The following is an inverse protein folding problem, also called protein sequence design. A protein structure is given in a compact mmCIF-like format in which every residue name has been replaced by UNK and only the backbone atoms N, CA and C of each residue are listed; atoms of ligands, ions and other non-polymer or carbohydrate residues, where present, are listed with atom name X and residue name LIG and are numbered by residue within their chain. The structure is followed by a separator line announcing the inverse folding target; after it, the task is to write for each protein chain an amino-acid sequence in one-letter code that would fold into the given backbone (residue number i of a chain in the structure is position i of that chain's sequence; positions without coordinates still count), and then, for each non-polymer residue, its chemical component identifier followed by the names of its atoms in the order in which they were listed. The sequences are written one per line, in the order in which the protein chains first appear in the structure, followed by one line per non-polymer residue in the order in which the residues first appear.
data_IF_479386189899
#
_entry.id   IF_479386189899
#
_cell.length_a   1.000
_cell.length_b   1.000
_cell.length_c   1.000
_cell.angle_alpha   90.00
_cell.angle_beta   90.00
_cell.angle_gamma   90.00
#
_symmetry.space_group_name_H-M   'P 1'
#
loop_
_entity.id
_entity.type
_entity.pdbx_description
1 polymer ?
#
# COMPACT_ATOMS: atom_id res chain seq x y z
N UNK A 1 -12.46 -22.78 -20.22
CA UNK A 1 -11.27 -23.01 -19.31
C UNK A 1 -10.58 -22.83 -19.75
N UNK A 2 -9.47 -22.61 -19.00
CA UNK A 2 -8.32 -21.90 -20.24
C UNK A 2 -7.21 -23.35 -20.42
N UNK A 3 -6.83 -23.77 -21.20
CA UNK A 3 -5.81 -25.15 -22.08
C UNK A 3 -4.83 -25.22 -21.01
N UNK A 4 -4.29 -24.07 -19.83
CA UNK A 4 -3.70 -24.21 -19.15
C UNK A 4 -3.89 -24.40 -17.59
N UNK A 5 -4.86 -24.21 -17.45
CA UNK A 5 -5.78 -24.74 -16.11
C UNK A 5 -6.40 -26.71 -16.41
N UNK A 6 -6.50 -27.10 -17.28
CA UNK A 6 -6.92 -28.08 -17.48
C UNK A 6 -5.66 -29.37 -17.79
N UNK A 7 -4.95 -28.71 -18.28
CA UNK A 7 -3.30 -29.24 -17.80
C UNK A 7 -2.91 -29.36 -16.29
N UNK A 8 -2.82 -28.44 -15.98
CA UNK A 8 -1.86 -28.31 -13.77
C UNK A 8 -3.25 -28.89 -13.49
N UNK A 9 -4.52 -29.44 -13.27
CA UNK A 9 -5.52 -30.41 -13.35
C UNK A 9 -5.35 -31.59 -13.31
N UNK A 10 -5.21 -32.19 -14.66
CA UNK A 10 -4.84 -33.42 -15.18
C UNK A 10 -2.83 -33.95 -14.44
N UNK A 11 -2.33 -33.08 -14.53
CA UNK A 11 -0.91 -33.46 -13.77
C UNK A 11 -1.16 -33.89 -12.11
N UNK A 12 -2.05 -32.99 -11.63
CA UNK A 12 -2.21 -33.04 -10.00
C UNK A 12 -2.88 -34.87 -10.05
N UNK A 13 -4.12 -34.76 -10.93
CA UNK A 13 -4.77 -35.84 -11.00
C UNK A 13 -4.40 -37.08 -11.30
N UNK A 14 -3.18 -37.39 -12.14
CA UNK A 14 -1.96 -38.52 -11.97
C UNK A 14 -1.15 -38.33 -11.17
N UNK A 15 -0.79 -37.65 -10.93
CA UNK A 15 0.20 -37.98 -9.59
C UNK A 15 -0.21 -38.20 -8.08
N UNK A 16 -1.77 -38.03 -8.17
CA UNK A 16 -2.40 -38.66 -7.09
C UNK A 16 -2.77 -40.25 -7.61
N UNK A 17 -3.23 -40.58 -8.70
CA UNK A 17 -3.26 -41.94 -8.76
C UNK A 17 -2.03 -42.43 -9.06
N UNK A 18 -1.23 -42.09 -9.20
CA UNK A 18 0.55 -42.43 -9.12
C UNK A 18 0.84 -42.95 -7.80
N UNK A 19 0.19 -41.90 -6.58
CA UNK A 19 0.80 -42.39 -5.75
C UNK A 19 -0.19 -43.03 -4.64
N UNK A 20 -1.25 -43.59 -4.89
CA UNK A 20 -2.42 -44.45 -4.82
C UNK A 20 -1.87 -45.87 -5.74
N UNK A 21 -1.41 -46.19 -6.45
CA UNK A 21 -0.68 -47.28 -6.81
C UNK A 21 0.52 -47.37 -6.21
N UNK A 22 1.59 -46.61 -5.74
CA UNK A 22 2.52 -46.92 -4.81
C UNK A 22 2.40 -47.09 -3.48
N UNK A 23 0.90 -47.00 -3.45
CA UNK A 23 0.21 -47.05 -1.54
C UNK A 23 -0.02 -48.98 -1.57
N UNK A 24 -0.78 -48.99 -3.25
CA UNK A 24 -0.81 -50.43 -3.07
C UNK A 24 0.16 -51.54 -3.45
N UNK A 25 0.91 -51.14 -4.50
CA UNK A 25 2.34 -51.83 -4.50
C UNK A 25 2.92 -52.45 -3.36
N UNK A 26 3.40 -51.29 -2.64
CA UNK A 26 4.07 -51.66 -1.17
C UNK A 26 3.32 -52.70 -0.30
N UNK A 27 1.61 -52.24 -0.43
CA UNK A 27 0.86 -53.34 0.51
C UNK A 27 1.16 -54.40 0.17
N UNK A 28 1.02 -55.39 -1.35
CA UNK A 28 1.37 -56.11 -0.98
C UNK A 28 2.52 -56.83 -1.46
N UNK A 29 3.47 -56.00 -2.03
CA UNK A 29 5.41 -56.04 -2.11
C UNK A 29 5.48 -56.97 -0.54
N UNK A 30 6.53 -57.86 -0.78
CA UNK A 30 7.07 -58.80 -0.16
C UNK A 30 8.14 -57.85 0.73
N UNK A 31 8.61 -58.08 2.09
CA UNK A 31 9.32 -57.57 3.22
C UNK A 31 10.78 -57.95 2.10
N UNK A 32 11.64 -56.37 1.48
CA UNK A 32 13.09 -56.54 1.07
C UNK A 32 12.91 -57.10 -0.33
N UNK A 33 11.49 -56.85 -0.81
CA UNK A 33 11.69 -56.75 -2.27
C UNK A 33 12.07 -55.40 -2.82
N UNK A 34 12.77 -55.35 -4.17
CA UNK A 34 13.21 -53.56 -4.88
C UNK A 34 11.62 -53.56 -5.55
N UNK A 35 10.53 -54.31 -5.14
CA UNK A 35 9.27 -53.72 -5.59
C UNK A 35 8.44 -52.97 -4.59
N UNK A 36 9.00 -53.29 -3.32
CA UNK A 36 8.87 -52.78 -2.54
C UNK A 36 9.35 -51.11 -1.93
N UNK A 37 10.81 -50.97 -2.94
CA UNK A 37 11.08 -49.70 -2.43
C UNK A 37 10.47 -48.81 -3.61
N UNK A 38 10.24 -49.30 -4.81
CA UNK A 38 9.66 -48.83 -5.70
C UNK A 38 8.22 -47.91 -5.38
N UNK A 39 7.60 -48.91 -4.63
CA UNK A 39 6.05 -48.58 -4.00
C UNK A 39 6.22 -46.91 -3.23
N UNK A 40 7.83 -47.03 -2.11
CA UNK A 40 7.84 -46.39 -1.43
C UNK A 40 8.59 -44.60 -2.23
N UNK A 41 9.00 -44.73 -3.25
CA UNK A 41 9.63 -43.77 -4.00
C UNK A 41 8.38 -43.19 -4.07
N UNK A 42 7.49 -43.66 -5.31
CA UNK A 42 6.19 -43.55 -5.30
C UNK A 42 5.32 -42.61 -4.46
N UNK A 43 5.12 -43.54 -3.48
CA UNK A 43 4.38 -42.66 -2.46
C UNK A 43 4.88 -41.27 -1.88
N UNK A 44 6.19 -41.33 -2.10
CA UNK A 44 6.76 -39.63 -1.96
C UNK A 44 7.10 -38.55 -2.88
N UNK A 45 6.68 -38.92 -4.15
CA UNK A 45 6.55 -38.32 -5.16
C UNK A 45 5.62 -37.13 -5.26
N UNK A 46 4.67 -37.58 -4.35
CA UNK A 46 3.27 -36.47 -4.07
C UNK A 46 3.06 -35.36 -2.77
N UNK A 47 5.05 -35.63 -2.03
CA UNK A 47 4.94 -34.46 -1.36
C UNK A 47 4.76 -32.87 -1.24
N UNK A 48 5.86 -32.56 -2.64
CA UNK A 48 5.20 -31.48 -3.26
C UNK A 48 3.84 -30.99 -3.44
N UNK A 49 3.14 -31.42 -3.93
CA UNK A 49 1.26 -31.24 -4.03
C UNK A 49 0.83 -31.15 -2.50
N UNK A 50 0.95 -31.58 -1.54
CA UNK A 50 0.78 -31.76 -0.28
C UNK A 50 1.23 -30.31 0.33
N UNK A 51 2.23 -30.00 -0.17
CA UNK A 51 2.71 -28.96 0.73
C UNK A 51 2.36 -27.51 0.43
N UNK A 52 1.62 -27.85 -1.26
CA UNK A 52 1.54 -26.29 -1.82
C UNK A 52 -0.07 -26.49 -1.28
N UNK A 53 -1.12 -27.37 -1.43
CA UNK A 53 -2.47 -27.75 -0.96
C UNK A 53 -2.34 -27.10 0.47
N UNK A 54 -1.63 -27.71 1.52
CA UNK A 54 -1.41 -27.12 2.61
C UNK A 54 -1.24 -25.55 3.19
N UNK A 55 -0.38 -24.99 1.92
CA UNK A 55 -0.05 -23.66 2.14
C UNK A 55 -1.38 -22.79 1.43
N UNK A 56 -1.79 -23.33 0.61
CA UNK A 56 -3.17 -22.53 0.09
C UNK A 56 -4.27 -22.69 0.92
N UNK A 57 -4.80 -24.37 2.00
CA UNK A 57 -5.65 -24.17 2.67
C UNK A 57 -5.66 -23.10 3.68
N UNK A 58 -3.87 -23.55 4.97
CA UNK A 58 -3.43 -22.52 5.25
C UNK A 58 -3.87 -20.55 5.19
N UNK A 59 -3.16 -20.43 3.87
CA UNK A 59 -3.66 -19.17 3.26
C UNK A 59 -5.48 -18.72 3.55
N UNK A 60 -6.51 -19.56 3.28
CA UNK A 60 -7.51 -19.57 2.91
C UNK A 60 -8.37 -19.51 4.27
N UNK A 61 -7.60 -20.37 5.24
CA UNK A 61 -8.13 -19.93 6.66
C UNK A 61 -7.53 -18.52 7.37
N UNK A 62 -6.59 -18.37 7.04
CA UNK A 62 -5.73 -17.40 7.80
C UNK A 62 -6.18 -15.96 6.67
N UNK A 63 -7.54 -15.62 5.86
CA UNK A 63 -7.65 -15.17 5.36
C UNK A 63 -8.83 -14.01 6.63
N UNK A 64 -7.79 -12.89 6.71
CA UNK A 64 -8.78 -12.01 8.28
C UNK A 64 -9.88 -11.85 7.12
N UNK A 65 -10.83 -11.69 8.25
CA UNK A 65 -12.29 -10.95 7.78
C UNK A 65 -11.34 -9.10 7.24
N UNK A 66 -11.71 -9.12 6.16
CA UNK A 66 -11.27 -7.65 5.78
C UNK A 66 -11.61 -6.57 6.98
N UNK A 67 -10.69 -6.00 7.28
CA UNK A 67 -10.73 -4.79 8.64
C UNK A 67 -12.37 -4.51 8.44
N UNK A 68 -12.84 -3.76 9.66
CA UNK A 68 -14.08 -3.21 9.45
C UNK A 68 -14.11 -2.05 8.89
N UNK A 69 -14.81 -1.05 7.75
CA UNK A 69 -14.60 -0.27 7.16
C UNK A 69 -14.33 0.89 7.99
N UNK A 70 -12.83 1.62 7.71
CA UNK A 70 -12.21 2.42 8.40
C UNK A 70 -13.54 3.56 8.67
N UNK A 71 -13.66 4.78 9.27
CA UNK A 71 -13.88 5.63 9.49
C UNK A 71 -13.81 6.13 8.33
N UNK A 72 -14.78 6.71 7.64
CA UNK A 72 -14.74 7.56 5.90
C UNK A 72 -13.97 9.02 6.34
N UNK A 73 -12.65 8.98 6.04
CA UNK A 73 -11.57 10.16 5.71
C UNK A 73 -12.53 11.07 5.61
N UNK A 74 -13.46 11.28 4.37
CA UNK A 74 -14.07 12.28 4.30
C UNK A 74 -15.30 12.66 4.90
N UNK A 75 -15.86 12.01 6.59
CA UNK A 75 -16.96 12.27 7.16
C UNK A 75 -16.43 13.50 7.98
N UNK A 76 -15.53 13.73 8.07
CA UNK A 76 -14.80 14.73 8.75
C UNK A 76 -14.82 16.11 7.68
N UNK A 77 -15.25 15.85 6.59
CA UNK A 77 -15.04 16.82 5.78
C UNK A 77 -16.64 16.78 5.08
N UNK A 78 -17.57 16.35 5.93
CA UNK A 78 -18.60 16.41 4.93
C UNK A 78 -19.61 17.47 4.81
N UNK A 79 -19.02 18.77 4.19
CA UNK A 79 -19.21 20.43 3.62
C UNK A 79 -19.64 19.66 2.17
N UNK A 80 -19.60 20.60 1.15
CA UNK A 80 -20.38 20.57 0.04
C UNK A 80 -19.24 19.98 -0.73
N UNK A 81 -19.47 19.42 -1.61
CA UNK A 81 -17.94 19.44 -2.80
C UNK A 81 -17.34 20.04 -3.26
N UNK A 82 -15.98 20.83 -2.99
CA UNK A 82 -15.55 21.88 -3.44
C UNK A 82 -14.48 21.71 -4.15
N UNK A 83 -14.67 21.67 -5.71
CA UNK A 83 -13.37 21.17 -6.18
C UNK A 83 -12.44 22.42 -6.46
N UNK A 84 -10.79 21.58 -6.12
CA UNK A 84 -9.46 22.03 -6.03
C UNK A 84 -9.26 21.48 -7.51
N UNK A 85 -9.13 21.50 -8.18
CA UNK A 85 -8.42 20.68 -9.78
C UNK A 85 -9.64 20.32 -10.41
N UNK A 86 -9.17 20.92 -11.46
CA UNK A 86 -9.63 20.24 -12.98
C UNK A 86 -8.96 19.40 -13.54
N UNK A 87 -8.78 18.06 -13.75
CA UNK A 87 -8.02 17.00 -14.51
C UNK A 87 -8.01 16.23 -15.88
N UNK A 88 -7.63 16.47 -16.70
CA UNK A 88 -7.88 15.01 -17.84
C UNK A 88 -7.47 13.72 -17.21
N UNK A 89 -8.39 13.01 -17.09
CA UNK A 89 -8.46 11.27 -16.43
C UNK A 89 -8.52 10.02 -18.04
N UNK A 90 -8.24 9.71 -17.99
CA UNK A 90 -7.67 8.82 -19.28
C UNK A 90 -7.82 7.25 -18.23
N UNK A 91 -9.33 6.89 -18.01
CA UNK A 91 -8.95 5.47 -17.59
C UNK A 91 -8.42 4.15 -18.37
N UNK A 92 -7.88 3.30 -17.90
CA UNK A 92 -7.69 2.33 -18.47
C UNK A 92 -8.43 2.07 -19.96
N UNK A 93 -8.13 1.28 -20.70
CA UNK A 93 -9.35 0.20 -21.41
C UNK A 93 -9.23 -1.12 -21.08
N UNK A 94 -10.43 -1.57 -20.96
CA UNK A 94 -11.01 -2.67 -20.60
C UNK A 94 -9.94 -3.80 -21.90
N UNK A 95 -9.17 -5.05 -21.03
CA UNK A 95 -8.42 -6.20 -21.71
C UNK A 95 -9.68 -6.97 -22.69
N UNK A 96 -10.92 -7.73 -22.47
CA UNK A 96 -12.03 -7.87 -22.98
C UNK A 96 -13.27 -7.20 -23.02
N UNK A 97 -13.88 -7.52 -24.05
CA UNK A 97 -15.13 -7.02 -24.24
C UNK A 97 -16.50 -6.73 -22.60
N UNK A 98 -16.04 -7.85 -21.99
CA UNK A 98 -17.14 -8.01 -21.01
C UNK A 98 -16.79 -6.84 -19.70
N UNK A 99 -15.86 -6.91 -19.81
CA UNK A 99 -15.20 -6.11 -18.95
C UNK A 99 -15.50 -4.13 -19.28
N UNK A 100 -16.08 -4.01 -20.20
CA UNK A 100 -16.41 -2.80 -21.02
C UNK A 100 -17.69 -2.17 -20.80
N UNK A 101 -17.32 -1.88 -19.01
CA UNK A 101 -18.67 -1.86 -18.35
C UNK A 101 -18.26 0.31 -18.00
N UNK A 102 -19.48 0.88 -18.25
CA UNK A 102 -19.78 2.16 -17.82
C UNK A 102 -19.10 2.60 -16.52
N UNK A 103 -18.30 3.71 -15.96
CA UNK A 103 -17.76 3.71 -14.79
C UNK A 103 -19.62 4.21 -14.06
N UNK A 104 -20.15 3.91 -12.86
CA UNK A 104 -21.24 4.25 -12.49
C UNK A 104 -21.17 5.45 -11.95
N UNK A 105 -22.42 5.83 -11.55
CA UNK A 105 -22.87 7.29 -11.53
C UNK A 105 -22.29 7.81 -9.72
N UNK A 106 -22.59 8.60 -9.40
CA UNK A 106 -21.99 9.16 -8.04
C UNK A 106 -20.83 9.49 -8.11
N UNK A 107 -20.47 9.26 -6.18
CA UNK A 107 -19.17 9.27 -5.60
C UNK A 107 -17.54 8.15 -5.99
N UNK A 108 -16.84 8.96 -6.39
CA UNK A 108 -15.87 8.11 -6.27
C UNK A 108 -14.45 8.73 -5.56
N UNK A 109 -14.11 7.66 -5.16
CA UNK A 109 -12.57 7.46 -3.79
C UNK A 109 -11.60 7.26 -4.65
N UNK A 110 -10.54 7.96 -4.77
CA UNK A 110 -8.99 7.34 -5.46
C UNK A 110 -8.19 7.87 -4.81
N UNK A 111 -6.94 7.60 -4.83
CA UNK A 111 -5.80 8.21 -4.56
C UNK A 111 -4.68 9.25 -6.11
N UNK A 112 -5.15 10.41 -6.09
CA UNK A 112 -3.94 10.52 -7.23
C UNK A 112 -2.58 10.66 -6.80
N UNK A 113 -1.49 9.64 -7.53
CA UNK A 113 -0.44 9.64 -6.88
C UNK A 113 0.64 10.31 -8.05
N UNK A 114 1.04 11.32 -7.44
CA UNK A 114 2.42 11.88 -8.26
C UNK A 114 3.48 11.63 -7.81
N UNK A 115 4.73 11.39 -8.37
CA UNK A 115 5.91 10.30 -8.01
C UNK A 115 5.31 8.87 -7.56
N UNK A 116 5.78 8.89 -6.03
CA UNK A 116 5.71 8.30 -4.84
C UNK A 116 4.64 8.34 -3.65
N UNK A 117 4.06 9.64 -4.15
CA UNK A 117 2.99 10.14 -3.43
C UNK A 117 1.70 9.88 -3.72
N UNK A 118 1.25 9.62 -2.57
CA UNK A 118 -0.27 9.19 -3.18
C UNK A 118 -1.35 10.48 -1.97
N UNK A 119 -1.90 10.86 -3.11
CA UNK A 119 -3.18 12.11 -2.16
C UNK A 119 -4.83 11.93 -2.39
N UNK A 120 -5.59 11.31 -1.15
CA UNK A 120 -6.63 11.01 -1.35
C UNK A 120 -7.61 11.77 -2.00
N UNK A 121 -8.39 11.60 -2.88
CA UNK A 121 -9.16 12.13 -3.40
C UNK A 121 -10.30 12.00 -3.66
N UNK A 122 -11.81 12.87 -3.84
CA UNK A 122 -13.30 12.38 -4.31
C UNK A 122 -13.28 13.32 -5.55
N UNK A 123 -14.40 12.61 -6.07
CA UNK A 123 -14.62 13.06 -7.76
C UNK A 123 -16.07 12.69 -8.07
N UNK A 124 -16.98 13.23 -8.84
CA UNK A 124 -18.15 12.56 -9.19
C UNK A 124 -18.84 12.13 -10.59
N UNK A 125 -19.49 11.14 -10.89
CA UNK A 125 -19.86 11.14 -11.99
C UNK A 125 -21.77 12.01 -12.25
N UNK A 126 -21.71 12.75 -12.81
CA UNK A 126 -23.12 13.12 -13.02
C UNK A 126 -24.27 12.35 -13.15
N UNK A 127 -25.56 12.39 -12.74
CA UNK A 127 -26.04 11.43 -13.32
C UNK A 127 -26.65 11.49 -14.66
N UNK A 128 -26.59 10.22 -15.26
CA UNK A 128 -26.65 10.32 -16.75
C UNK A 128 -25.59 10.51 -16.95
N UNK A 129 -24.64 11.16 -17.30
CA UNK A 129 -23.08 11.08 -18.11
C UNK A 129 -23.06 9.37 -17.50
N UNK A 130 -21.94 8.76 -18.54
CA UNK A 130 -21.56 7.50 -19.02
C UNK A 130 -20.06 8.07 -19.32
N UNK A 131 -18.96 7.62 -18.25
CA UNK A 131 -17.82 8.14 -18.50
C UNK A 131 -17.10 6.46 -19.48
N UNK A 132 -16.76 6.64 -20.38
CA UNK A 132 -16.38 5.58 -21.18
C UNK A 132 -14.84 5.12 -20.73
N UNK A 133 -14.79 4.11 -20.39
CA UNK A 133 -13.09 3.81 -20.39
C UNK A 133 -12.57 3.74 -21.59
N UNK A 134 -10.98 4.39 -20.93
CA UNK A 134 -9.78 4.55 -22.17
C UNK A 134 -9.85 5.60 -23.36
N UNK A 135 -11.34 6.67 -22.94
CA UNK A 135 -11.35 7.73 -23.54
C UNK A 135 -11.31 8.64 -22.46
N UNK A 136 -9.86 10.01 -22.69
CA UNK A 136 -9.53 11.43 -21.67
C UNK A 136 -11.28 12.00 -21.45
N UNK A 137 -11.44 12.07 -19.98
CA UNK A 137 -12.55 13.18 -19.34
C UNK A 137 -11.75 14.37 -18.41
N UNK A 138 -12.74 15.38 -18.55
CA UNK A 138 -12.60 16.27 -17.92
C UNK A 138 -13.56 15.98 -16.66
N UNK A 139 -12.41 16.11 -15.29
CA UNK A 139 -13.01 15.72 -13.91
C UNK A 139 -12.90 16.88 -13.15
N UNK A 140 -14.06 17.40 -12.39
CA UNK A 140 -13.55 18.07 -10.88
C UNK A 140 -12.84 17.13 -9.78
N UNK A 141 -11.87 17.25 -8.86
CA UNK A 141 -11.36 16.65 -8.04
C UNK A 141 -10.99 17.42 -6.60
N UNK A 142 -12.30 17.25 -5.78
CA UNK A 142 -11.34 17.06 -4.36
C UNK A 142 -10.46 16.40 -3.74
N UNK A 143 -9.85 17.34 -2.78
CA UNK A 143 -8.66 16.52 -2.21
C UNK A 143 -9.57 16.34 -0.64
N UNK A 144 -8.61 15.40 0.39
CA UNK A 144 -9.05 15.25 1.33
C UNK A 144 -8.04 16.47 2.55
N UNK A 145 -6.93 16.83 1.62
CA UNK A 145 -5.91 17.44 2.45
C UNK A 145 -5.24 18.91 1.33
N UNK A 146 -6.46 19.90 0.80
CA UNK A 146 -5.96 20.86 -0.71
C UNK A 146 -4.78 21.07 0.37
N UNK A 147 -4.43 21.57 1.16
CA UNK A 147 -3.23 22.53 1.38
C UNK A 147 -1.88 21.74 1.02
N UNK A 148 -1.99 20.70 1.46
CA UNK A 148 -1.17 19.45 0.74
C UNK A 148 -0.99 18.66 -0.45
N UNK A 149 -1.54 18.58 -0.54
CA UNK A 149 -1.84 18.50 -2.08
C UNK A 149 -1.42 18.87 -3.16
N UNK A 150 -2.15 20.62 -3.11
CA UNK A 150 -2.53 21.56 -4.48
C UNK A 150 -0.91 21.88 -4.96
N UNK A 151 -0.04 22.10 -3.56
CA UNK A 151 1.79 22.40 -4.36
C UNK A 151 2.32 21.30 -5.37
N UNK A 152 1.57 19.83 -5.03
CA UNK A 152 1.97 19.16 -5.59
C UNK A 152 1.52 18.58 -7.47
N UNK A 153 0.54 19.18 -7.33
CA UNK A 153 0.16 19.37 -8.53
C UNK A 153 -0.22 20.55 -9.16
N UNK A 154 0.88 20.74 -9.87
CA UNK A 154 1.25 22.34 -10.85
C UNK A 154 0.39 21.78 -12.22
N UNK A 155 -0.05 22.92 -12.51
CA UNK A 155 -0.45 23.22 -14.20
C UNK A 155 0.40 21.91 -15.01
N UNK A 156 -0.89 21.17 -15.94
CA UNK A 156 -0.16 20.05 -16.61
C UNK A 156 0.98 19.30 -16.13
N UNK A 157 1.59 19.44 -14.42
CA UNK A 157 1.26 17.86 -13.50
C UNK A 157 0.75 16.04 -14.52
N UNK A 158 1.41 15.82 -14.86
CA UNK A 158 1.12 14.39 -14.89
C UNK A 158 1.05 13.43 -13.47
N UNK A 159 -0.18 12.65 -13.26
CA UNK A 159 -0.45 11.72 -11.84
C UNK A 159 -0.68 10.54 -12.66
N UNK A 160 -0.71 9.54 -12.05
CA UNK A 160 -1.71 7.97 -11.86
C UNK A 160 -2.59 8.07 -10.72
N UNK A 161 -3.59 7.70 -10.99
CA UNK A 161 -4.76 6.98 -10.31
C UNK A 161 -4.81 5.99 -10.00
N UNK A 162 -4.52 5.74 -8.28
CA UNK A 162 -4.76 4.40 -7.76
C UNK A 162 -6.33 4.22 -6.67
N UNK A 163 -6.95 3.20 -7.28
CA UNK A 163 -8.21 2.59 -6.39
C UNK A 163 -7.68 1.39 -5.61
N UNK A 164 -8.20 1.12 -4.61
CA UNK A 164 -7.39 -0.04 -3.58
C UNK A 164 -5.77 -0.04 -3.62
N UNK A 165 -5.55 -1.14 -4.42
CA UNK A 165 -4.25 -1.21 -4.56
C UNK A 165 -3.81 -1.41 -6.06
N UNK A 166 -4.54 -1.17 -7.02
CA UNK A 166 -4.44 -1.32 -8.32
C UNK A 166 -4.55 0.23 -9.28
N UNK A 167 -3.82 0.78 -10.29
CA UNK A 167 -3.87 1.75 -10.99
C UNK A 167 -4.58 1.69 -12.05
N UNK A 168 -5.68 2.41 -11.74
CA UNK A 168 -6.82 2.39 -12.86
C UNK A 168 -6.64 3.03 -14.23
N UNK A 169 -6.11 4.52 -13.83
CA UNK A 169 -5.57 5.33 -15.11
C UNK A 169 -4.53 6.33 -14.87
N UNK A 170 -4.59 7.21 -16.15
CA UNK A 170 -3.29 8.15 -16.26
C UNK A 170 -3.95 9.22 -16.35
N UNK A 171 -3.40 10.72 -15.72
CA UNK A 171 -4.35 11.75 -15.56
C UNK A 171 -3.04 12.77 -15.60
N UNK A 172 -3.94 14.00 -16.19
CA UNK A 172 -2.68 15.63 -16.01
C UNK A 172 -3.71 16.67 -15.75
N UNK A 173 -3.28 17.29 -15.04
CA UNK A 173 -3.80 18.48 -14.35
C UNK A 173 -4.15 20.00 -15.51
N UNK A 174 -5.37 20.12 -15.65
CA UNK A 174 -6.14 21.26 -16.72
C UNK A 174 -5.68 22.70 -16.10
N UNK A 175 -6.20 22.74 -14.77
CA UNK A 175 -6.15 23.76 -14.33
C UNK A 175 -6.63 23.59 -12.69
N UNK A 176 -5.66 24.70 -12.08
CA UNK A 176 -6.28 24.64 -10.37
C UNK A 176 -7.08 25.93 -10.20
N UNK A 177 -8.50 24.77 -9.00
CA UNK A 177 -9.50 25.71 -9.24
C UNK A 177 -9.30 25.82 -7.58
N UNK A 178 -8.53 26.89 -7.22
CA UNK A 178 -8.57 27.48 -5.78
C UNK A 178 -10.00 28.44 -5.57
N UNK A 179 -10.55 27.56 -4.83
CA UNK A 179 -11.12 28.22 -3.54
C UNK A 179 -10.33 29.24 -2.90
N UNK A 180 -9.78 30.15 -3.61
CA UNK A 180 -9.43 31.44 -2.28
C UNK A 180 -10.40 31.80 -1.26
N UNK A 181 -10.58 31.08 0.22
CA UNK A 181 -11.13 31.84 0.60
C UNK A 181 -11.30 33.60 0.55
N UNK A 182 -11.17 34.12 -0.14
CA UNK A 182 -11.58 35.39 0.34
C UNK A 182 -11.58 36.09 1.39
N UNK A 183 -10.20 36.60 2.03
CA UNK A 183 -9.89 36.86 3.16
C UNK A 183 -10.58 38.26 2.66
N UNK A 184 -11.90 38.82 2.34
CA UNK A 184 -12.83 40.19 2.72
C UNK A 184 -11.76 41.38 2.68
N UNK A 185 -11.54 42.45 1.49
CA UNK A 185 -11.92 43.92 2.06
C UNK A 185 -12.92 44.28 2.45
N UNK A 186 -12.15 45.38 3.00
CA UNK A 186 -13.56 46.10 4.01
C UNK A 186 -13.66 46.02 5.55
N UNK A 187 -13.06 46.56 6.34
CA UNK A 187 -13.24 46.29 7.77
C UNK A 187 -11.96 47.69 8.54
N UNK A 188 -11.76 49.01 8.00
CA UNK A 188 -10.74 50.28 8.86
C UNK A 188 -11.75 50.46 9.65
N UNK A 189 -11.53 49.75 11.15
CA UNK A 189 -11.92 50.41 11.87
C UNK A 189 -11.80 49.61 13.24
N UNK A 190 -10.68 49.99 14.39
CA UNK A 190 -10.83 49.54 15.85
C UNK A 190 -9.81 48.46 16.34
N UNK A 191 -9.22 48.93 16.88
CA UNK A 191 -8.38 48.17 18.43
C UNK A 191 -7.85 46.89 18.71
N UNK A 192 -6.19 47.38 18.63
CA UNK A 192 -5.34 46.48 18.97
C UNK A 192 -5.74 45.04 19.73
N UNK A 193 -5.90 44.00 19.25
CA UNK A 193 -4.99 42.56 20.41
C UNK A 193 -3.74 42.47 19.52
N UNK A 194 -2.85 42.73 20.11
CA UNK A 194 -1.73 41.31 19.69
C UNK A 194 -2.14 39.87 19.33
N UNK A 195 -2.40 39.53 18.05
CA UNK A 195 -2.15 38.30 17.87
C UNK A 195 -1.13 37.85 17.43
N UNK A 196 -0.23 37.25 18.10
CA UNK A 196 1.32 36.71 17.63
C UNK A 196 0.90 35.99 16.36
N UNK A 197 1.47 36.47 14.79
CA UNK A 197 1.77 35.55 13.79
C UNK A 197 2.30 34.49 14.30
N UNK A 198 2.18 33.07 14.40
CA UNK A 198 2.86 32.29 14.75
C UNK A 198 3.36 31.59 13.07
N UNK A 199 4.83 32.49 13.17
CA UNK A 199 5.61 31.58 11.83
C UNK A 199 5.71 30.28 11.65
N UNK A 200 5.36 30.05 10.25
CA UNK A 200 5.92 28.23 10.28
C UNK A 200 7.57 27.90 11.23
N UNK A 201 6.28 27.08 12.12
CA UNK A 201 7.34 26.11 13.19
C UNK A 201 8.72 25.75 12.10
N UNK A 202 9.91 26.29 12.36
CA UNK A 202 11.03 26.41 12.00
C UNK A 202 11.18 25.06 12.74
N UNK A 203 10.70 24.45 13.54
CA UNK A 203 11.51 23.06 14.56
C UNK A 203 10.74 22.04 13.83
N UNK A 204 9.73 21.70 12.41
CA UNK A 204 9.46 20.60 12.21
C UNK A 204 10.40 19.76 12.21
N UNK A 205 11.33 18.89 12.34
CA UNK A 205 12.84 17.95 12.30
C UNK A 205 12.80 16.65 12.82
N UNK A 206 12.13 16.15 13.43
CA UNK A 206 11.86 14.75 13.79
C UNK A 206 10.94 13.61 13.56
N UNK A 207 11.71 12.93 12.86
CA UNK A 207 11.06 11.27 12.39
C UNK A 207 10.83 10.19 13.62
N UNK A 208 10.34 8.97 13.18
CA UNK A 208 10.51 8.07 13.89
C UNK A 208 9.85 6.38 13.27
N UNK A 209 10.07 5.56 13.16
CA UNK A 209 9.69 4.53 12.81
C UNK A 209 9.61 3.43 13.78
N UNK A 210 8.74 2.71 13.98
CA UNK A 210 7.96 1.68 14.80
C UNK A 210 7.59 0.45 13.99
N UNK A 211 7.74 -0.51 14.49
CA UNK A 211 7.87 -2.16 13.95
C UNK A 211 7.36 -3.17 15.16
N UNK A 212 6.70 -3.77 14.81
CA UNK A 212 6.13 -5.61 15.07
C UNK A 212 5.75 -6.10 14.16
N UNK A 213 6.89 -7.70 13.77
CA UNK A 213 6.67 -8.52 13.40
C UNK A 213 5.90 -8.62 11.71
N UNK A 214 6.71 -7.66 10.63
CA UNK A 214 6.24 -7.46 9.53
C UNK A 214 4.94 -5.97 9.11
N UNK A 215 4.97 -5.62 10.90
CA UNK A 215 3.96 -4.14 11.10
C UNK A 215 4.82 -3.55 11.07
N UNK A 216 4.54 -2.28 10.39
CA UNK A 216 5.43 -1.13 11.01
C UNK A 216 4.82 0.28 10.74
N UNK A 217 4.63 1.44 10.79
CA UNK A 217 4.22 2.44 10.98
C UNK A 217 5.90 3.51 11.46
N UNK A 218 5.65 4.85 10.77
CA UNK A 218 6.37 5.88 10.57
C UNK A 218 5.67 7.56 10.21
N UNK A 219 6.88 8.50 11.22
CA UNK A 219 6.57 9.49 11.10
C UNK A 219 7.93 10.16 10.43
N UNK A 220 7.30 11.34 10.41
CA UNK A 220 7.94 12.85 9.41
C UNK A 220 7.92 13.86 10.03
N UNK A 221 9.06 14.90 10.27
CA UNK A 221 8.46 16.48 10.05
C UNK A 221 7.58 17.15 11.39
N UNK A 222 8.26 16.07 12.33
CA UNK A 222 7.43 16.35 13.92
C UNK A 222 8.25 17.52 14.59
N UNK A 223 7.56 18.55 15.36
CA UNK A 223 8.03 19.45 16.32
C UNK A 223 9.14 19.16 16.99
N UNK A 224 8.65 17.65 17.63
CA UNK A 224 9.37 17.19 18.86
C UNK A 224 9.68 15.53 18.47
N UNK A 225 10.76 14.62 18.97
CA UNK A 225 10.89 13.74 19.15
C UNK A 225 9.23 12.69 19.64
N UNK A 226 8.78 13.09 20.54
CA UNK A 226 7.76 12.52 21.16
C UNK A 226 6.72 12.26 20.35
N UNK A 227 6.65 13.41 19.81
CA UNK A 227 5.48 13.72 18.55
C UNK A 227 5.84 12.73 17.69
N UNK A 228 6.83 12.75 17.26
CA UNK A 228 6.99 11.33 15.79
C UNK A 228 6.96 10.17 16.46
N UNK A 229 7.78 9.43 17.66
CA UNK A 229 7.57 8.61 17.95
C UNK A 229 6.14 7.98 18.18
N UNK A 230 5.47 9.00 18.88
CA UNK A 230 3.72 8.54 19.29
C UNK A 230 3.28 8.72 17.96
N UNK A 231 3.57 9.53 17.39
CA UNK A 231 2.83 9.07 15.54
C UNK A 231 3.16 8.22 14.90
N UNK A 232 4.38 7.14 15.03
CA UNK A 232 4.77 6.13 13.95
C UNK A 232 4.52 5.03 15.07
N UNK A 233 4.09 5.15 16.29
CA UNK A 233 3.93 4.21 17.12
C UNK A 233 1.89 3.81 16.75
N UNK A 234 1.78 5.07 16.94
CA UNK A 234 -0.37 5.37 16.35
C UNK A 234 -0.33 4.25 15.17
N UNK A 235 0.46 4.82 13.87
CA UNK A 235 0.33 3.93 13.06
C UNK A 235 0.58 2.76 13.13
N UNK A 236 1.82 2.33 13.51
CA UNK A 236 2.01 0.76 13.70
C UNK A 236 1.53 0.04 14.43
N UNK A 237 0.77 0.69 15.23
CA UNK A 237 -0.67 0.22 16.19
C UNK A 237 -1.99 -0.46 15.43
N UNK A 238 -2.52 1.16 14.71
CA UNK A 238 -3.48 0.58 13.43
C UNK A 238 -3.26 -0.44 13.14
N UNK A 239 -2.25 -0.51 12.44
CA UNK A 239 -1.81 -1.80 11.17
C UNK A 239 -1.66 -2.98 11.97
N UNK A 240 -1.10 -2.98 13.21
CA UNK A 240 -0.96 -4.46 13.64
C UNK A 240 -2.45 -5.18 14.29
N UNK A 241 -2.87 -4.25 15.08
CA UNK A 241 -4.49 -4.48 15.67
C UNK A 241 -4.27 -5.51 17.09
N UNK A 242 -4.59 -7.20 16.78
CA UNK A 242 -4.37 -7.24 18.10
C UNK A 242 -3.09 -8.08 17.88
N UNK A 243 -2.34 -8.04 16.86
CA UNK A 243 -1.08 -9.06 16.77
C UNK A 243 0.28 -8.26 17.85
N UNK A 244 0.00 -7.13 18.82
CA UNK A 244 1.22 -7.18 19.82
C UNK A 244 1.59 -5.85 19.85
N UNK A 245 2.32 -4.94 20.90
CA UNK A 245 2.41 -3.59 20.92
C UNK A 245 3.95 -3.63 20.25
N UNK A 246 3.65 -1.97 18.96
CA UNK A 246 4.62 -2.08 18.55
C UNK A 246 5.53 -1.28 19.36
N UNK A 247 6.96 -1.30 19.16
CA UNK A 247 7.69 -0.42 19.48
C UNK A 247 8.50 0.30 18.61
N UNK A 248 9.24 1.70 18.80
CA UNK A 248 9.94 2.47 17.80
C UNK A 248 11.41 1.45 17.96
N UNK A 249 11.91 1.35 16.56
CA UNK A 249 12.89 0.81 16.36
C UNK A 249 14.23 2.18 16.06
N UNK A 250 13.61 2.92 15.15
CA UNK A 250 14.57 4.32 15.13
C UNK A 250 13.78 5.61 14.99
N UNK A 251 14.86 6.80 15.34
CA UNK A 251 14.41 7.80 15.35
C UNK A 251 15.14 8.82 14.96
N UNK A 252 15.16 9.67 14.30
CA UNK A 252 15.91 10.55 13.93
C UNK A 252 15.41 11.89 13.55
N UNK A 253 16.69 12.85 13.43
CA UNK A 253 16.48 14.77 13.16
C UNK A 253 17.06 14.95 11.96
N UNK A 254 16.63 16.03 11.16
CA UNK A 254 17.15 16.39 10.07
C UNK A 254 17.73 15.44 9.02
N UNK A 255 17.58 14.05 8.78
CA UNK A 255 18.26 13.42 7.94
C UNK A 255 17.04 12.30 7.80
N UNK A 256 17.09 11.33 6.98
CA UNK A 256 16.42 10.04 6.33
C UNK A 256 16.61 8.87 7.27
N UNK A 257 15.55 8.15 7.68
CA UNK A 257 15.48 6.95 7.88
C UNK A 257 15.35 6.23 7.20
N UNK A 258 15.52 4.55 7.56
CA UNK A 258 15.18 3.46 6.93
C UNK A 258 14.87 2.28 7.75
N UNK A 259 14.04 1.42 7.08
CA UNK A 259 13.80 -0.34 7.62
C UNK A 259 13.70 -1.17 6.99
N UNK A 260 14.20 -2.12 6.98
CA UNK A 260 14.59 -3.31 5.73
C UNK A 260 13.87 -4.24 6.71
N UNK A 261 13.37 -5.22 6.06
CA UNK A 261 12.99 -6.61 6.93
C UNK A 261 13.00 -8.06 5.62
N UNK A 262 13.41 -8.97 6.53
CA UNK A 262 13.94 -10.39 6.11
C UNK A 262 12.53 -11.09 6.29
N UNK A 263 12.95 -12.41 5.28
CA UNK A 263 11.80 -13.18 5.45
C UNK A 263 11.18 -14.03 6.74
N UNK A 264 12.37 -14.08 7.47
CA UNK A 264 12.25 -14.86 9.22
C UNK A 264 12.46 -14.10 10.06
N UNK A 265 12.28 -12.47 9.95
CA UNK A 265 11.70 -11.68 11.34
C UNK A 265 13.14 -11.09 11.37
N UNK A 266 14.36 -11.08 10.60
CA UNK A 266 15.43 -10.28 10.56
C UNK A 266 15.17 -8.79 10.22
N UNK A 267 15.72 -7.69 11.01
CA UNK A 267 15.25 -6.24 10.21
C UNK A 267 16.33 -5.96 10.81
N UNK A 268 16.51 -4.56 10.25
CA UNK A 268 17.26 -3.54 10.58
C UNK A 268 17.29 -2.03 10.26
N UNK A 269 17.48 -1.04 10.71
CA UNK A 269 17.12 0.20 10.45
C UNK A 269 18.37 1.51 10.61
N UNK A 270 18.46 2.03 10.02
CA UNK A 270 19.38 3.06 9.82
C UNK A 270 19.11 4.54 9.19
N UNK A 271 19.76 5.28 9.77
CA UNK A 271 19.79 6.99 9.30
C UNK A 271 21.21 7.18 8.60
N UNK A 272 20.46 7.82 7.05
CA UNK A 272 21.83 8.79 6.62
C UNK A 272 21.13 10.03 5.91
N UNK A 273 22.29 10.78 5.34
CA UNK A 273 21.89 12.58 5.10
C UNK A 273 20.76 12.04 3.79
N UNK A 274 20.35 11.19 3.26
CA UNK A 274 19.75 10.97 2.28
C UNK A 274 18.84 9.66 1.85
N UNK A 275 17.65 9.37 1.37
CA UNK A 275 16.88 8.47 1.19
C UNK A 275 17.54 7.25 1.00
N UNK A 276 18.11 7.31 -0.01
CA UNK A 276 18.79 6.04 -0.54
C UNK A 276 20.24 5.57 -0.29
N UNK A 277 21.18 6.39 0.48
CA UNK A 277 21.79 5.93 1.79
C UNK A 277 21.40 5.51 2.79
N UNK A 278 20.03 5.67 3.69
CA UNK A 278 19.68 4.90 4.56
C UNK A 278 18.83 3.97 4.38
N UNK A 279 18.57 3.54 3.05
CA UNK A 279 17.94 2.36 2.59
C UNK A 279 18.75 1.53 2.40
N UNK A 280 19.68 1.86 2.03
CA UNK A 280 20.81 0.75 1.71
C UNK A 280 21.62 0.37 2.87
N UNK A 281 22.03 1.54 3.70
CA UNK A 281 22.34 0.79 5.25
C UNK A 281 22.23 0.11 5.57
N UNK A 282 20.29 0.39 5.57
CA UNK A 282 19.61 -0.63 6.44
C UNK A 282 19.57 -2.09 5.38
N UNK A 283 19.35 -1.86 4.33
CA UNK A 283 19.82 -3.16 3.69
C UNK A 283 20.84 -4.11 4.43
N UNK A 284 22.21 -3.47 3.72
CA UNK A 284 23.46 -4.27 4.50
C UNK A 284 23.13 -4.46 5.96
N UNK A 285 22.73 -3.82 6.63
CA UNK A 285 22.74 -4.61 8.07
C UNK A 285 21.59 -5.34 8.04
N UNK A 286 20.27 -5.43 7.72
CA UNK A 286 19.62 -6.72 7.58
C UNK A 286 20.63 -7.94 7.21
N UNK A 287 20.67 -7.41 5.77
CA UNK A 287 21.69 -8.46 5.10
C UNK A 287 22.83 -9.45 5.64
N UNK A 288 23.25 -8.69 6.86
CA UNK A 288 24.41 -9.28 8.06
C UNK A 288 23.91 -10.52 8.75
N UNK A 289 22.69 -10.51 8.89
CA UNK A 289 21.95 -11.40 9.64
C UNK A 289 21.47 -12.65 9.28
N UNK A 290 21.53 -12.90 7.51
CA UNK A 290 20.87 -13.84 6.81
C UNK A 290 21.76 -14.88 6.12
N UNK A 291 21.54 -16.03 6.00
CA UNK A 291 21.99 -17.14 5.04
C UNK A 291 21.39 -17.63 3.35
N UNK A 292 20.23 -17.13 3.13
CA UNK A 292 19.59 -17.48 2.33
C UNK A 292 18.96 -16.52 1.18
N UNK A 293 18.45 -14.80 1.72
CA UNK A 293 17.77 -14.18 0.64
C UNK A 293 17.73 -12.66 1.26
N UNK A 294 18.27 -11.87 0.29
CA UNK A 294 18.19 -10.53 0.55
C UNK A 294 17.29 -9.24 1.32
N UNK A 295 17.66 -8.81 2.50
CA UNK A 295 16.38 -8.02 3.04
C UNK A 295 15.88 -6.91 1.87
N UNK A 296 14.74 -6.55 2.35
CA UNK A 296 13.88 -5.55 1.61
C UNK A 296 13.65 -4.36 2.34
N UNK A 297 14.00 -3.12 1.40
CA UNK A 297 13.32 -1.88 2.47
C UNK A 297 12.02 -1.70 2.37
N UNK A 298 11.11 -1.82 3.41
CA UNK A 298 9.45 -1.57 4.03
C UNK A 298 9.73 -0.06 4.02
N UNK A 299 10.34 0.82 4.62
CA UNK A 299 10.20 2.19 4.86
C UNK A 299 11.60 2.51 4.90
N UNK A 300 11.22 4.39 3.87
CA UNK A 300 12.11 4.91 3.70
C UNK A 300 11.79 6.65 3.48
N UNK A 301 12.05 7.08 4.39
CA UNK A 301 11.53 8.72 4.72
C UNK A 301 12.60 9.84 5.21
N UNK A 302 11.99 10.75 4.98
CA UNK A 302 13.35 12.09 5.53
C UNK A 302 12.36 13.06 6.15
N UNK A 303 13.16 13.45 7.32
CA UNK A 303 12.66 14.63 8.21
C UNK A 303 13.51 15.81 7.60
N UNK A 304 13.25 16.29 6.56
CA UNK A 304 14.30 17.51 6.03
C UNK A 304 13.42 18.63 6.27
N UNK A 305 14.20 19.88 6.52
CA UNK A 305 13.99 21.26 7.28
C UNK A 305 12.98 21.74 5.78
#
# INVERSE_FOLDING_TARGET
MTTLQARRKLIVIVLLCIAVCGAVLRHFADRGSTLRDFGTLLMLLWLPIIGNVIAWLVARVRRPAGPAPAPDPFAATAGAFEPHLLVALKFRAPQLPVDDVPLAEGEHRCALVVDNEGFSARWFVAPGDTLRLGTEHALQVEFLAPAVALPRFPPQATFRMLVGSTFVGDGRVRKVLATAALWWCCGLAGMAADTAHAAPDAGARWGAIASLNRWYGYSFSHPTRAAAEQAALNQCNRLAGRAGKCSVRLQFDRSCGALAEGNYGEWATATAPTRDAAGKAAAVQCDNHLPAEPCKVVVNVCSTQ
#
